data_IF_646898646259
#
_entry.id   IF_646898646259
#
_cell.length_a   1.000
_cell.length_b   1.000
_cell.length_c   1.000
_cell.angle_alpha   90.00
_cell.angle_beta   90.00
_cell.angle_gamma   90.00
#
_symmetry.space_group_name_H-M   'P 1'
#
loop_
_entity.id
_entity.type
_entity.pdbx_description
1 polymer ?
#
# COMPACT_ATOMS: atom_id res chain seq x y z
N UNK A 1 -41.54 -21.06 9.00
CA UNK A 1 -40.97 -22.21 9.76
C UNK A 1 -39.80 -23.02 8.81
N UNK A 2 -38.99 -23.38 8.95
CA UNK A 2 -38.12 -23.88 10.27
C UNK A 2 -36.53 -23.51 9.91
N UNK A 3 -35.56 -23.48 11.01
CA UNK A 3 -34.25 -23.73 10.96
C UNK A 3 -33.74 -24.97 10.94
N UNK A 4 -33.42 -25.46 9.49
CA UNK A 4 -32.16 -26.56 9.77
C UNK A 4 -31.13 -26.57 10.47
N UNK A 5 -31.12 -26.83 11.97
CA UNK A 5 -29.80 -27.22 12.63
C UNK A 5 -28.55 -28.09 12.40
N UNK A 6 -27.21 -27.97 12.22
CA UNK A 6 -26.28 -28.84 11.70
C UNK A 6 -25.62 -29.05 13.32
N UNK A 7 -25.51 -30.39 13.57
CA UNK A 7 -25.15 -31.26 14.46
C UNK A 7 -23.99 -31.29 14.35
N UNK A 8 -22.97 -30.80 14.93
CA UNK A 8 -21.46 -31.09 14.83
C UNK A 8 -20.97 -31.62 16.18
N UNK A 9 -20.81 -33.11 16.07
CA UNK A 9 -20.13 -33.92 16.96
C UNK A 9 -19.06 -34.16 16.72
N UNK A 10 -18.03 -33.64 17.03
CA UNK A 10 -16.54 -33.99 17.41
C UNK A 10 -16.07 -33.86 18.65
N UNK A 11 -16.24 -34.93 19.47
CA UNK A 11 -15.55 -34.75 21.00
C UNK A 11 -14.61 -35.00 21.18
N UNK A 12 -13.65 -34.24 21.64
CA UNK A 12 -12.60 -33.76 22.14
C UNK A 12 -12.10 -35.03 23.34
N UNK A 13 -11.31 -35.50 23.83
CA UNK A 13 -11.03 -35.84 24.90
C UNK A 13 -10.19 -35.08 25.76
N UNK A 14 -10.87 -35.12 27.04
CA UNK A 14 -10.04 -34.16 27.81
C UNK A 14 -8.96 -35.18 28.52
N UNK A 15 -7.85 -34.02 28.43
CA UNK A 15 -7.03 -34.62 29.50
C UNK A 15 -6.87 -33.52 31.00
N UNK A 16 -7.27 -33.93 31.82
CA UNK A 16 -7.37 -33.98 33.00
C UNK A 16 -7.52 -35.00 33.64
N UNK A 17 -6.65 -35.39 35.13
CA UNK A 17 -5.37 -34.48 35.82
C UNK A 17 -5.12 -36.25 37.30
N UNK A 18 -4.15 -36.26 37.18
CA UNK A 18 -3.74 -36.87 38.55
C UNK A 18 -2.28 -36.39 38.73
N UNK A 19 -1.97 -35.57 39.57
CA UNK A 19 -0.54 -35.30 40.32
C UNK A 19 -0.46 -36.61 41.16
N UNK A 20 0.84 -36.42 41.43
CA UNK A 20 1.05 -37.11 42.98
C UNK A 20 2.47 -38.62 41.99
N UNK A 21 3.68 -38.34 43.16
CA UNK A 21 4.46 -39.03 43.22
C UNK A 21 5.84 -38.91 42.25
N UNK A 22 6.09 -37.76 42.79
CA UNK A 22 7.77 -37.45 42.22
C UNK A 22 8.66 -37.01 43.16
N UNK A 23 8.61 -37.60 44.37
CA UNK A 23 9.96 -37.82 45.23
C UNK A 23 10.46 -39.07 45.40
N UNK A 24 11.51 -38.99 45.42
CA UNK A 24 11.86 -40.63 45.14
C UNK A 24 12.93 -41.23 44.47
N UNK A 25 13.44 -40.47 43.82
CA UNK A 25 14.46 -40.80 42.85
C UNK A 25 15.74 -40.41 42.71
N UNK A 26 15.98 -39.56 43.93
CA UNK A 26 17.63 -39.07 44.47
C UNK A 26 18.19 -40.12 45.01
N UNK A 27 18.86 -41.07 44.31
CA UNK A 27 19.86 -41.61 44.77
C UNK A 27 20.43 -42.53 43.27
N UNK A 28 20.98 -42.47 42.51
CA UNK A 28 21.50 -43.18 41.60
C UNK A 28 22.19 -42.23 41.07
N UNK A 29 24.08 -42.68 41.75
CA UNK A 29 24.98 -42.22 41.10
C UNK A 29 25.25 -42.25 39.60
N UNK A 30 25.68 -40.97 39.09
CA UNK A 30 25.68 -41.47 37.49
C UNK A 30 27.30 -42.19 37.15
N UNK A 31 26.92 -43.30 36.44
CA UNK A 31 27.92 -44.28 35.93
C UNK A 31 28.69 -43.16 35.09
N UNK A 32 30.02 -43.14 35.45
CA UNK A 32 31.57 -42.53 35.49
C UNK A 32 31.28 -42.73 33.09
N UNK A 33 30.73 -41.88 32.69
CA UNK A 33 31.14 -41.77 31.14
C UNK A 33 32.60 -41.13 30.82
N UNK A 34 32.88 -42.15 30.43
CA UNK A 34 34.74 -42.23 29.64
C UNK A 34 34.51 -40.36 29.52
N UNK A 35 35.64 -40.30 29.87
CA UNK A 35 36.47 -38.58 29.27
C UNK A 35 36.32 -38.84 27.71
N UNK A 36 35.78 -39.00 27.01
CA UNK A 36 35.67 -38.70 25.30
C UNK A 36 35.60 -37.15 25.06
N UNK A 37 37.12 -36.91 24.75
CA UNK A 37 38.00 -35.37 24.48
C UNK A 37 36.58 -34.84 23.95
N UNK A 38 36.21 -33.87 24.58
CA UNK A 38 35.44 -32.78 23.73
C UNK A 38 36.32 -31.53 23.10
N UNK A 39 35.73 -31.77 22.50
CA UNK A 39 37.16 -30.97 21.13
C UNK A 39 37.29 -29.57 21.74
N UNK A 40 38.12 -28.57 21.45
CA UNK A 40 38.38 -27.90 22.33
C UNK A 40 37.75 -26.74 21.80
N UNK A 41 36.86 -26.55 20.37
CA UNK A 41 36.63 -26.05 20.32
C UNK A 41 34.84 -25.65 20.91
N UNK A 42 34.48 -26.80 21.10
CA UNK A 42 32.97 -26.58 21.78
C UNK A 42 33.33 -25.73 23.27
N UNK A 43 33.97 -25.63 24.16
CA UNK A 43 34.75 -24.46 24.85
C UNK A 43 34.68 -23.08 24.88
N UNK A 44 35.74 -23.25 23.30
CA UNK A 44 35.37 -21.61 22.72
C UNK A 44 34.07 -20.98 22.29
N UNK A 45 32.96 -21.51 21.96
CA UNK A 45 31.80 -21.30 22.11
C UNK A 45 31.15 -21.03 23.53
N UNK A 46 31.18 -21.79 24.41
CA UNK A 46 30.58 -21.82 25.51
C UNK A 46 30.57 -20.68 26.40
N UNK A 47 31.56 -20.34 26.84
CA UNK A 47 31.81 -19.36 27.23
C UNK A 47 31.21 -17.30 26.44
N UNK A 48 31.37 -17.36 25.43
CA UNK A 48 30.51 -16.70 24.46
C UNK A 48 29.14 -16.32 25.02
N UNK A 49 28.62 -17.58 24.45
CA UNK A 49 27.26 -17.91 24.70
C UNK A 49 26.31 -18.00 26.20
N UNK A 50 26.86 -18.21 27.39
CA UNK A 50 26.94 -18.03 28.58
C UNK A 50 26.97 -16.68 28.91
N UNK A 51 27.63 -15.60 28.19
CA UNK A 51 27.60 -14.67 28.51
C UNK A 51 26.55 -13.91 28.32
N UNK A 52 26.19 -14.14 26.70
CA UNK A 52 25.00 -13.55 25.91
C UNK A 52 23.69 -13.90 26.58
N UNK A 53 23.57 -15.07 27.27
CA UNK A 53 22.29 -15.42 27.84
C UNK A 53 22.60 -14.61 29.19
N UNK A 54 23.60 -14.38 30.24
CA UNK A 54 23.31 -13.41 31.15
C UNK A 54 23.00 -12.12 30.53
N UNK A 55 23.29 -11.69 29.78
CA UNK A 55 23.31 -10.31 29.07
C UNK A 55 21.51 -10.38 28.51
N UNK A 56 21.06 -11.69 28.15
CA UNK A 56 19.55 -11.72 27.85
C UNK A 56 18.55 -11.47 29.30
N UNK A 57 19.30 -12.35 30.34
CA UNK A 57 18.40 -12.14 31.49
C UNK A 57 18.60 -11.13 32.24
N UNK A 58 19.79 -10.64 32.35
CA UNK A 58 19.65 -8.95 32.74
C UNK A 58 18.96 -8.16 32.10
N UNK A 59 19.05 -7.84 30.68
CA UNK A 59 18.17 -7.04 29.84
C UNK A 59 16.69 -7.10 30.21
N UNK A 60 16.44 -8.71 30.39
CA UNK A 60 14.97 -9.09 30.62
C UNK A 60 13.89 -8.48 31.68
N UNK A 61 15.42 -8.54 32.83
CA UNK A 61 14.87 -8.38 34.02
C UNK A 61 14.81 -6.22 34.01
N UNK A 62 15.64 -5.57 33.02
CA UNK A 62 15.96 -4.13 33.51
C UNK A 62 14.30 -3.84 32.18
N UNK A 63 13.60 -4.51 31.46
CA UNK A 63 12.31 -4.41 30.48
C UNK A 63 11.48 -3.45 31.50
N UNK A 64 11.14 -2.38 31.40
CA UNK A 64 10.14 -1.44 32.16
C UNK A 64 9.22 -2.19 31.97
N UNK A 65 8.70 -2.66 33.27
CA UNK A 65 7.28 -3.55 33.38
C UNK A 65 6.14 -3.31 33.07
N UNK A 66 6.54 -1.78 32.15
CA UNK A 66 5.12 -1.74 30.95
C UNK A 66 5.44 -2.26 29.92
N UNK A 67 6.06 -3.47 29.59
CA UNK A 67 5.47 -4.73 28.46
C UNK A 67 5.57 -5.90 29.10
N UNK A 68 5.15 -5.84 30.55
CA UNK A 68 4.31 -7.01 31.08
C UNK A 68 3.18 -7.09 31.68
N UNK A 69 3.04 -5.27 32.33
CA UNK A 69 1.30 -4.75 31.85
C UNK A 69 0.47 -4.62 30.74
N UNK A 70 0.69 -5.99 30.03
CA UNK A 70 -0.40 -5.98 29.16
C UNK A 70 -1.41 -6.23 30.07
N UNK A 71 -2.03 -5.54 30.28
CA UNK A 71 -3.49 -5.64 30.76
C UNK A 71 -4.29 -6.78 30.14
N UNK A 72 -5.04 -7.37 30.55
CA UNK A 72 -5.63 -8.48 29.65
C UNK A 72 -6.99 -8.41 29.78
N UNK A 73 -7.48 -7.20 30.51
CA UNK A 73 -8.80 -6.69 30.09
C UNK A 73 -9.04 -6.00 28.82
N UNK A 74 -8.21 -5.40 28.24
CA UNK A 74 -8.08 -4.99 27.31
C UNK A 74 -8.22 -5.85 25.84
N UNK A 75 -7.84 -7.15 26.15
CA UNK A 75 -7.64 -7.87 24.66
C UNK A 75 -8.94 -7.57 24.15
N UNK A 76 -9.48 -6.59 23.31
CA UNK A 76 -10.56 -6.73 22.40
C UNK A 76 -10.17 -8.21 21.26
N UNK A 77 -11.74 -8.33 21.28
CA UNK A 77 -11.96 -9.92 20.38
C UNK A 77 -11.63 -9.43 18.53
N UNK A 78 -11.36 -10.08 17.97
CA UNK A 78 -11.26 -9.87 16.51
C UNK A 78 -12.31 -8.57 15.90
N UNK A 79 -13.08 -9.29 16.47
CA UNK A 79 -14.02 -8.79 15.82
C UNK A 79 -14.77 -7.42 16.57
N UNK A 80 -14.56 -7.35 17.47
CA UNK A 80 -14.45 -5.92 18.49
C UNK A 80 -13.34 -5.10 17.83
N UNK A 81 -12.34 -5.54 17.47
CA UNK A 81 -11.45 -4.60 16.80
C UNK A 81 -11.78 -4.19 15.41
N UNK A 82 -12.23 -4.97 14.51
CA UNK A 82 -13.18 -4.49 13.40
C UNK A 82 -14.30 -3.48 13.62
N UNK A 83 -15.20 -3.98 14.48
CA UNK A 83 -16.54 -2.92 14.64
C UNK A 83 -15.44 -1.12 15.59
N UNK A 84 -14.66 -1.81 16.09
CA UNK A 84 -13.54 0.01 16.77
C UNK A 84 -13.27 0.32 15.70
N UNK A 85 -12.58 0.05 15.07
CA UNK A 85 -11.76 0.25 12.83
C UNK A 85 -13.03 0.98 12.32
N UNK A 86 -14.36 0.10 12.72
CA UNK A 86 -15.24 0.73 11.34
C UNK A 86 -16.04 2.26 12.16
N UNK A 87 -16.27 2.30 13.23
CA UNK A 87 -16.57 3.19 14.39
C UNK A 87 -15.53 4.60 14.27
N UNK A 88 -14.30 4.22 14.39
CA UNK A 88 -13.10 5.77 14.07
C UNK A 88 -12.99 5.78 12.72
N UNK A 89 -13.60 5.13 11.87
CA UNK A 89 -13.94 5.60 10.44
C UNK A 89 -15.07 6.12 9.82
N UNK A 90 -15.81 6.09 11.12
CA UNK A 90 -17.59 6.95 10.47
C UNK A 90 -17.43 8.06 11.33
N UNK A 91 -16.45 8.23 12.47
CA UNK A 91 -16.56 9.36 13.63
C UNK A 91 -15.64 10.22 12.62
N UNK A 92 -14.22 9.80 12.29
CA UNK A 92 -13.85 11.15 11.62
C UNK A 92 -14.07 11.36 10.03
N UNK A 93 -14.87 10.75 9.76
CA UNK A 93 -16.02 10.93 7.96
C UNK A 93 -17.12 11.84 8.60
N UNK A 94 -17.70 12.30 10.22
CA UNK A 94 -18.83 12.91 10.47
C UNK A 94 -18.26 14.03 10.53
N UNK A 95 -17.26 14.01 11.33
CA UNK A 95 -16.19 15.16 12.24
C UNK A 95 -15.52 16.11 10.37
N UNK A 96 -15.54 15.43 9.42
CA UNK A 96 -15.06 15.86 8.33
C UNK A 96 -15.86 16.68 7.34
N UNK A 97 -17.06 16.01 7.45
CA UNK A 97 -18.07 16.49 6.64
C UNK A 97 -19.00 18.11 7.90
N UNK A 98 -18.62 17.41 9.08
CA UNK A 98 -19.45 18.89 9.99
C UNK A 98 -18.26 19.61 9.20
N UNK A 99 -17.00 20.03 9.30
CA UNK A 99 -16.09 20.88 9.59
C UNK A 99 -16.20 21.59 7.85
N UNK A 100 -16.72 20.93 6.91
CA UNK A 100 -16.87 21.21 5.56
C UNK A 100 -17.83 22.08 5.57
N UNK A 101 -19.27 21.49 6.70
CA UNK A 101 -20.42 22.31 6.34
C UNK A 101 -20.50 23.63 7.12
N UNK A 102 -19.23 23.69 7.84
CA UNK A 102 -18.90 25.13 8.55
C UNK A 102 -18.24 25.83 7.74
N UNK A 103 -17.28 25.24 6.99
CA UNK A 103 -16.81 26.13 5.86
C UNK A 103 -17.56 26.85 4.96
N UNK A 104 -18.61 25.79 4.55
CA UNK A 104 -19.58 26.56 3.74
C UNK A 104 -20.87 27.24 3.98
N UNK A 105 -20.40 27.40 5.17
CA UNK A 105 -21.87 28.39 5.94
C UNK A 105 -20.76 29.83 5.79
N UNK A 106 -19.80 29.84 6.77
CA UNK A 106 -18.52 30.93 6.73
C UNK A 106 -18.63 31.30 5.31
N UNK A 107 -18.22 30.64 4.48
CA UNK A 107 -17.45 31.47 2.92
C UNK A 107 -19.48 32.17 2.50
N UNK A 108 -20.36 31.31 2.78
CA UNK A 108 -21.86 31.94 2.61
C UNK A 108 -22.22 33.11 3.42
N UNK A 109 -21.56 33.27 4.61
CA UNK A 109 -21.55 34.62 5.12
C UNK A 109 -20.69 35.73 5.15
N UNK A 110 -19.34 34.92 4.60
CA UNK A 110 -18.72 36.07 3.68
C UNK A 110 -18.58 36.82 2.60
N UNK A 111 -19.79 36.08 2.04
CA UNK A 111 -19.96 36.12 0.39
C UNK A 111 -20.98 37.09 0.78
N UNK A 112 -22.19 37.48 1.78
CA UNK A 112 -23.45 38.35 1.75
C UNK A 112 -22.71 39.62 2.23
N UNK A 113 -21.66 39.08 3.60
CA UNK A 113 -20.78 40.46 3.83
C UNK A 113 -20.38 41.61 2.68
N UNK A 114 -19.71 40.67 1.49
CA UNK A 114 -19.38 41.78 0.48
C UNK A 114 -20.24 42.38 -0.26
N UNK A 115 -21.35 41.93 -0.29
CA UNK A 115 -22.23 42.22 -1.37
C UNK A 115 -23.43 43.34 -0.48
N UNK A 116 -23.13 44.02 0.66
CA UNK A 116 -23.79 44.87 1.15
C UNK A 116 -22.72 46.27 1.55
N UNK A 117 -21.31 46.10 0.97
CA UNK A 117 -20.75 47.55 0.71
C UNK A 117 -20.30 47.64 -0.75
N UNK A 118 -21.17 49.26 -1.26
CA UNK A 118 -20.10 49.40 -2.44
C UNK A 118 -21.27 49.95 -3.21
N UNK A 119 -21.58 50.70 -2.92
CA UNK A 119 -22.42 51.81 -4.45
C UNK A 119 -21.99 53.34 -4.58
N UNK A 120 -21.05 53.19 -5.12
CA UNK A 120 -20.76 54.79 -4.97
C UNK A 120 -19.77 55.44 -6.41
N UNK A 121 -20.51 56.33 -7.39
CA UNK A 121 -20.08 56.85 -7.98
C UNK A 121 -18.89 56.14 -9.45
N UNK A 122 -19.90 56.80 -10.73
CA UNK A 122 -18.64 56.53 -12.15
C UNK A 122 -19.16 58.01 -12.44
N UNK A 123 -18.43 58.45 -12.83
CA UNK A 123 -18.50 60.06 -13.78
C UNK A 123 -18.55 59.57 -15.21
N UNK A 124 -19.08 60.56 -15.94
CA UNK A 124 -19.37 60.67 -17.22
C UNK A 124 -18.04 60.88 -17.79
N UNK A 125 -17.77 60.57 -19.35
CA UNK A 125 -17.27 61.64 -20.57
C UNK A 125 -18.33 61.39 -21.72
N UNK A 126 -18.29 62.48 -22.36
CA UNK A 126 -19.13 62.85 -23.68
C UNK A 126 -18.60 62.65 -24.99
N UNK A 127 -19.57 62.45 -25.64
CA UNK A 127 -19.60 62.19 -27.09
C UNK A 127 -18.88 62.41 -28.01
N UNK A 128 -18.61 61.73 -29.06
CA UNK A 128 -18.39 62.21 -30.29
C UNK A 128 -18.61 60.98 -31.67
N UNK A 129 -19.46 61.31 -32.43
CA UNK A 129 -19.38 60.74 -33.66
C UNK A 129 -19.66 59.08 -34.31
N UNK A 130 -20.54 58.68 -34.29
CA UNK A 130 -21.54 57.74 -35.84
C UNK A 130 -20.89 56.73 -36.47
N UNK A 131 -21.35 55.62 -36.02
CA UNK A 131 -22.01 54.02 -37.02
C UNK A 131 -20.91 53.26 -37.48
N UNK A 132 -20.85 52.00 -37.68
CA UNK A 132 -22.31 51.19 -37.39
C UNK A 132 -21.49 50.26 -36.37
N UNK A 133 -23.08 49.64 -35.82
CA UNK A 133 -23.14 49.47 -34.47
C UNK A 133 -23.18 47.69 -34.48
N UNK A 134 -22.70 47.07 -33.12
CA UNK A 134 -22.85 45.95 -32.55
C UNK A 134 -24.37 45.66 -32.01
N UNK A 135 -25.03 44.98 -32.24
CA UNK A 135 -26.87 45.13 -31.32
C UNK A 135 -26.47 44.77 -30.18
N UNK A 136 -27.44 45.95 -29.85
CA UNK A 136 -27.41 45.41 -28.01
C UNK A 136 -27.75 44.30 -27.34
N UNK A 137 -26.57 43.93 -26.32
CA UNK A 137 -26.87 43.10 -25.80
C UNK A 137 -28.24 43.03 -24.81
N UNK A 138 -28.57 41.65 -25.57
CA UNK A 138 -30.27 41.46 -24.55
C UNK A 138 -29.92 40.77 -23.21
N UNK A 139 -30.92 40.93 -21.92
CA UNK A 139 -30.71 40.33 -21.03
C UNK A 139 -30.24 39.27 -20.97
N UNK A 140 -29.12 38.48 -20.22
CA UNK A 140 -28.64 37.00 -20.13
C UNK A 140 -30.29 36.52 -19.89
N UNK A 141 -30.72 35.71 -20.88
CA UNK A 141 -31.74 34.59 -20.60
C UNK A 141 -31.38 33.20 -19.77
N UNK A 142 -31.21 33.15 -18.56
CA UNK A 142 -31.15 32.22 -17.83
C UNK A 142 -31.43 30.54 -18.22
N UNK A 143 -31.12 29.73 -19.02
CA UNK A 143 -30.97 28.92 -19.08
C UNK A 143 -30.34 27.76 -18.50
N UNK A 144 -31.69 27.08 -17.68
CA UNK A 144 -30.67 26.21 -16.26
C UNK A 144 -30.80 24.61 -17.43
N UNK A 145 -29.61 24.39 -17.99
CA UNK A 145 -29.12 23.43 -18.27
C UNK A 145 -27.62 23.54 -19.58
N UNK A 146 -27.12 24.39 -19.44
CA UNK A 146 -26.07 25.35 -19.99
C UNK A 146 -25.04 26.20 -19.69
N UNK A 147 -24.42 25.82 -18.42
CA UNK A 147 -23.09 27.09 -17.94
C UNK A 147 -22.10 26.95 -19.03
N UNK A 148 -22.33 28.10 -19.90
CA UNK A 148 -21.10 27.83 -20.60
C UNK A 148 -19.95 29.33 -19.80
N UNK A 149 -19.15 28.75 -19.40
CA UNK A 149 -18.72 29.39 -18.72
C UNK A 149 -17.59 30.04 -19.58
N UNK A 150 -17.35 31.56 -20.16
CA UNK A 150 -16.22 31.93 -20.74
C UNK A 150 -14.40 31.20 -19.88
N UNK A 151 -14.14 30.81 -21.18
CA UNK A 151 -12.75 30.15 -20.64
C UNK A 151 -12.02 31.30 -21.06
N UNK A 152 -12.49 32.45 -19.66
CA UNK A 152 -10.49 33.21 -19.40
C UNK A 152 -9.72 32.61 -18.57
N UNK A 153 -8.29 32.62 -19.63
CA UNK A 153 -7.32 32.47 -18.66
C UNK A 153 -6.91 31.80 -17.73
N UNK A 154 -6.72 30.90 -17.77
CA UNK A 154 -5.26 29.79 -16.57
C UNK A 154 -5.84 28.76 -16.24
N UNK A 155 -5.91 27.87 -17.41
CA UNK A 155 -5.54 26.24 -17.16
C UNK A 155 -3.85 26.26 -17.36
N UNK A 156 -3.51 26.41 -16.19
CA UNK A 156 -1.84 26.12 -15.79
C UNK A 156 -1.59 24.65 -16.49
N UNK A 157 -0.64 25.00 -17.48
CA UNK A 157 -0.60 23.69 -18.32
C UNK A 157 0.36 22.58 -17.56
N UNK A 158 -0.57 21.38 -17.14
CA UNK A 158 -0.18 20.53 -15.98
C UNK A 158 1.20 20.16 -16.65
N UNK A 159 2.36 20.87 -15.78
CA UNK A 159 3.77 20.55 -15.86
C UNK A 159 4.02 18.50 -15.67
N UNK A 160 4.64 18.15 -17.01
CA UNK A 160 4.54 16.35 -17.05
C UNK A 160 5.80 16.15 -15.90
N UNK A 161 5.26 15.26 -14.99
CA UNK A 161 5.62 14.93 -13.84
C UNK A 161 6.51 13.27 -13.62
N UNK A 162 6.68 13.37 -15.53
CA UNK A 162 7.64 12.12 -15.60
C UNK A 162 8.86 11.66 -15.42
N UNK A 163 9.34 10.84 -14.69
CA UNK A 163 10.99 11.10 -14.02
C UNK A 163 11.61 11.09 -15.42
N UNK A 164 11.52 10.04 -16.16
CA UNK A 164 12.08 9.70 -17.22
C UNK A 164 12.20 11.10 -18.27
N UNK A 165 10.89 11.91 -18.51
CA UNK A 165 11.14 13.36 -19.54
C UNK A 165 11.88 14.31 -18.62
N UNK A 166 12.06 14.79 -17.14
CA UNK A 166 12.30 15.23 -16.89
C UNK A 166 13.93 15.49 -16.67
N UNK A 167 14.53 13.95 -17.04
CA UNK A 167 15.72 13.15 -16.95
C UNK A 167 16.85 14.16 -18.33
N UNK A 168 15.37 13.68 -19.22
CA UNK A 168 15.82 13.93 -20.61
C UNK A 168 15.95 15.43 -20.81
N UNK A 169 14.61 16.24 -19.98
CA UNK A 169 15.15 17.81 -20.26
C UNK A 169 16.32 18.43 -19.80
N UNK A 170 16.66 17.86 -18.04
CA UNK A 170 17.82 18.19 -17.99
C UNK A 170 19.62 17.51 -18.53
N UNK A 171 19.50 16.73 -19.00
CA UNK A 171 20.50 16.04 -20.01
C UNK A 171 20.52 17.02 -21.74
N UNK A 172 19.24 17.47 -22.22
CA UNK A 172 19.13 17.76 -23.05
C UNK A 172 19.94 19.68 -22.81
N UNK A 173 19.97 20.29 -21.66
CA UNK A 173 19.88 21.55 -21.08
C UNK A 173 21.49 21.66 -20.93
N UNK A 174 21.91 20.74 -20.35
CA UNK A 174 23.67 20.37 -19.63
C UNK A 174 24.39 20.20 -21.48
N UNK A 175 23.68 19.22 -22.13
CA UNK A 175 24.44 18.95 -23.64
C UNK A 175 24.35 20.37 -24.51
N UNK A 176 23.18 21.37 -24.43
CA UNK A 176 23.34 22.39 -24.99
C UNK A 176 24.77 23.81 -24.13
N UNK A 177 24.33 23.39 -23.12
CA UNK A 177 25.80 24.50 -22.62
C UNK A 177 26.99 24.04 -22.77
N UNK A 178 27.14 22.53 -22.96
CA UNK A 178 28.59 21.78 -22.99
C UNK A 178 28.69 22.21 -25.09
N UNK A 179 27.97 22.24 -25.35
CA UNK A 179 27.94 22.63 -26.59
C UNK A 179 28.49 24.13 -26.96
N UNK A 180 27.78 24.82 -26.45
CA UNK A 180 28.29 26.53 -25.84
C UNK A 180 29.23 26.51 -25.68
N UNK A 181 29.75 25.73 -24.51
CA UNK A 181 31.00 26.29 -23.73
C UNK A 181 32.41 25.43 -25.12
N UNK A 182 31.70 24.28 -25.83
CA UNK A 182 33.05 23.59 -26.96
C UNK A 182 33.26 24.81 -27.69
N UNK A 183 31.94 25.78 -28.10
CA UNK A 183 32.15 26.90 -29.22
C UNK A 183 32.77 28.09 -28.94
N UNK A 184 33.44 27.92 -27.63
CA UNK A 184 34.15 29.22 -26.99
C UNK A 184 33.24 30.12 -26.25
N UNK A 185 32.19 30.29 -26.27
CA UNK A 185 31.32 31.14 -25.97
C UNK A 185 30.88 31.27 -24.42
N UNK A 186 31.79 31.20 -23.40
CA UNK A 186 32.38 30.90 -21.79
C UNK A 186 31.39 31.83 -21.14
N UNK A 187 31.22 33.14 -21.54
CA UNK A 187 30.81 34.63 -20.68
C UNK A 187 28.99 34.06 -21.04
N UNK A 188 28.86 33.80 -22.04
CA UNK A 188 27.38 33.83 -22.83
C UNK A 188 26.79 32.27 -21.56
N UNK A 189 27.39 31.31 -21.31
CA UNK A 189 27.36 29.99 -20.67
C UNK A 189 27.29 30.77 -19.22
N UNK A 190 28.02 31.22 -18.48
CA UNK A 190 27.82 31.86 -17.12
C UNK A 190 26.45 32.26 -16.94
N UNK A 191 26.22 33.53 -18.00
CA UNK A 191 25.59 34.08 -17.67
C UNK A 191 23.89 33.35 -17.50
N UNK A 192 24.11 32.88 -18.60
CA UNK A 192 22.71 31.56 -18.88
C UNK A 192 22.37 30.53 -17.53
N UNK A 193 23.76 30.27 -16.52
CA UNK A 193 23.61 29.32 -16.05
C UNK A 193 23.35 30.34 -14.62
N UNK A 194 23.91 31.22 -14.34
CA UNK A 194 23.38 32.35 -13.37
C UNK A 194 21.50 32.74 -13.58
N UNK A 195 21.00 32.77 -14.57
CA UNK A 195 19.52 33.34 -15.33
C UNK A 195 19.27 31.96 -14.57
N UNK A 196 19.37 30.62 -15.12
CA UNK A 196 18.62 29.25 -14.23
C UNK A 196 18.71 29.23 -13.02
N UNK A 197 19.91 29.68 -12.44
CA UNK A 197 20.10 29.48 -10.49
C UNK A 197 18.98 30.76 -10.28
N UNK A 198 18.94 31.75 -10.73
CA UNK A 198 18.20 32.74 -10.36
C UNK A 198 16.42 32.26 -10.31
N UNK A 199 16.01 32.01 -11.77
CA UNK A 199 14.74 31.55 -12.15
C UNK A 199 14.11 30.18 -11.23
N UNK A 200 15.24 29.12 -10.75
CA UNK A 200 15.25 28.25 -9.70
C UNK A 200 15.00 29.22 -8.35
N UNK A 201 15.62 29.72 -8.06
CA UNK A 201 15.33 30.56 -6.84
C UNK A 201 13.83 31.11 -6.56
N UNK A 202 13.57 32.05 -7.60
CA UNK A 202 12.63 32.51 -7.58
C UNK A 202 11.41 31.64 -8.24
N UNK A 203 11.25 30.29 -8.78
CA UNK A 203 10.50 29.47 -8.49
C UNK A 203 10.28 28.72 -7.07
N UNK A 204 11.21 28.28 -6.53
CA UNK A 204 10.99 28.12 -5.05
C UNK A 204 10.76 28.79 -4.15
N UNK A 205 10.94 30.31 -4.62
CA UNK A 205 10.08 31.35 -3.28
C UNK A 205 8.81 31.52 -3.66
N UNK A 206 8.38 31.22 -4.79
CA UNK A 206 6.62 31.00 -5.67
C UNK A 206 5.99 29.50 -4.79
N UNK A 207 7.01 28.93 -4.32
CA UNK A 207 5.91 27.77 -3.41
C UNK A 207 6.31 26.59 -4.76
N UNK A 208 6.62 26.45 -6.09
CA UNK A 208 6.89 25.45 -7.32
C UNK A 208 8.37 24.62 -6.22
N UNK A 209 7.76 23.46 -6.30
CA UNK A 209 8.74 22.34 -6.38
C UNK A 209 9.46 22.24 -7.84
N UNK A 210 10.48 22.56 -7.58
CA UNK A 210 11.85 22.65 -8.52
C UNK A 210 12.47 20.98 -8.29
N UNK A 211 12.60 20.08 -8.84
CA UNK A 211 13.01 18.66 -9.19
C UNK A 211 13.95 18.01 -10.02
N UNK A 212 15.29 19.13 -10.12
CA UNK A 212 16.31 19.24 -11.45
C UNK A 212 17.17 18.40 -10.99
N UNK A 213 17.29 17.51 -10.02
CA UNK A 213 18.06 16.39 -9.28
C UNK A 213 18.39 15.53 -10.05
N UNK A 214 19.47 15.04 -10.84
CA UNK A 214 19.81 13.92 -11.63
C UNK A 214 19.86 12.77 -11.01
N UNK A 215 20.54 12.44 -9.56
CA UNK A 215 20.47 11.22 -8.56
C UNK A 215 19.59 10.94 -8.28
N UNK A 216 18.17 11.73 -7.90
CA UNK A 216 17.06 11.59 -7.41
C UNK A 216 15.96 11.01 -8.14
N UNK A 217 15.85 11.60 -9.73
CA UNK A 217 15.41 11.23 -10.67
C UNK A 217 15.98 9.73 -11.24
N UNK A 218 17.09 9.36 -11.22
CA UNK A 218 17.38 8.09 -11.77
C UNK A 218 16.79 7.24 -10.53
N UNK A 219 16.96 7.33 -9.05
CA UNK A 219 16.93 6.95 -7.86
C UNK A 219 15.18 6.40 -8.14
N UNK A 220 14.19 7.43 -8.48
CA UNK A 220 12.60 7.24 -8.75
C UNK A 220 12.38 6.49 -9.62
N UNK A 221 13.05 6.91 -11.19
CA UNK A 221 12.87 6.01 -12.20
C UNK A 221 13.33 4.03 -11.54
N UNK A 222 14.08 4.58 -11.02
CA UNK A 222 14.74 2.65 -10.45
C UNK A 222 13.67 1.96 -9.36
N UNK A 223 13.22 2.90 -8.44
CA UNK A 223 12.13 2.47 -7.45
C UNK A 223 10.50 2.21 -8.78
N UNK A 224 10.35 3.24 -9.57
CA UNK A 224 9.10 2.96 -10.06
C UNK A 224 9.06 1.52 -11.20
N UNK A 225 10.17 1.57 -11.57
CA UNK A 225 11.21 -0.14 -12.25
C UNK A 225 10.89 -1.50 -11.99
N UNK A 226 11.17 -1.28 -10.11
CA UNK A 226 11.17 -2.33 -9.29
C UNK A 226 10.00 -2.51 -8.56
N UNK A 227 9.10 -1.61 -8.56
CA UNK A 227 7.45 -1.94 -8.19
C UNK A 227 7.08 -2.45 -9.30
N UNK A 228 7.21 -1.93 -10.50
CA UNK A 228 6.53 -2.87 -11.61
C UNK A 228 7.27 -4.18 -11.75
N UNK A 229 8.22 -4.42 -11.55
CA UNK A 229 8.47 -5.86 -11.58
C UNK A 229 8.11 -6.58 -10.53
N UNK A 230 8.35 -6.32 -9.16
CA UNK A 230 7.11 -6.79 -8.18
C UNK A 230 5.68 -7.04 -8.27
N UNK A 231 4.94 -5.66 -9.15
CA UNK A 231 3.65 -5.91 -9.39
C UNK A 231 3.67 -7.32 -10.82
N UNK A 232 4.57 -7.77 -11.35
CA UNK A 232 4.86 -8.28 -12.62
C UNK A 232 4.91 -9.94 -12.02
N UNK A 233 5.76 -10.11 -11.03
CA UNK A 233 6.08 -11.12 -9.85
C UNK A 233 4.85 -11.61 -9.61
N UNK A 234 4.00 -10.69 -8.68
CA UNK A 234 2.61 -10.87 -8.11
C UNK A 234 1.36 -11.28 -8.95
N UNK A 235 1.68 -11.15 -10.14
CA UNK A 235 0.13 -10.99 -11.09
C UNK A 235 0.77 -12.74 -12.02
N UNK A 236 1.83 -13.11 -12.36
CA UNK A 236 2.86 -14.18 -12.66
C UNK A 236 2.06 -15.49 -11.38
N UNK A 237 2.76 -15.13 -10.18
CA UNK A 237 1.98 -16.09 -9.26
C UNK A 237 0.79 -16.15 -9.15
N UNK A 238 -0.01 -14.99 -9.48
CA UNK A 238 -1.50 -15.44 -9.47
C UNK A 238 -1.78 -16.31 -10.43
N UNK A 239 -1.48 -16.48 -11.81
CA UNK A 239 -1.94 -16.64 -12.78
C UNK A 239 -1.24 -18.59 -13.14
N UNK A 240 0.27 -18.64 -12.58
CA UNK A 240 0.53 -19.81 -12.39
C UNK A 240 0.12 -20.76 -11.08
N UNK A 241 -0.54 -19.78 -9.88
CA UNK A 241 -1.51 -20.51 -9.02
C UNK A 241 -3.17 -21.36 -9.39
N UNK A 242 -3.27 -20.03 -10.26
CA UNK A 242 -4.48 -20.12 -10.79
C UNK A 242 -4.70 -22.28 -11.76
N UNK A 243 -3.12 -21.53 -12.39
CA UNK A 243 -3.47 -22.91 -13.66
C UNK A 243 -3.41 -23.94 -13.33
N UNK A 244 -2.27 -24.00 -11.88
CA UNK A 244 -2.20 -25.09 -10.65
C UNK A 244 -3.67 -25.85 -10.51
N UNK A 245 -4.47 -24.94 -9.80
CA UNK A 245 -5.75 -25.30 -9.43
C UNK A 245 -6.68 -25.81 -10.51
N UNK A 246 -6.43 -25.17 -11.28
CA UNK A 246 -7.35 -26.16 -12.13
C UNK A 246 -6.73 -27.57 -12.60
N UNK A 247 -5.53 -27.55 -13.15
CA UNK A 247 -4.57 -28.77 -13.27
C UNK A 247 -5.27 -29.89 -11.99
N UNK A 248 -4.79 -29.30 -11.01
CA UNK A 248 -5.08 -30.40 -9.34
C UNK A 248 -6.54 -31.10 -9.96
N UNK A 249 -7.12 -29.87 -9.71
CA UNK A 249 -8.64 -30.28 -9.95
C UNK A 249 -8.91 -31.31 -11.44
N UNK A 250 -8.73 -31.11 -12.36
CA UNK A 250 -9.06 -32.10 -13.79
C UNK A 250 -7.74 -33.21 -13.20
N UNK A 251 -6.65 -33.00 -12.62
CA UNK A 251 -6.43 -34.46 -12.28
C UNK A 251 -6.94 -35.78 -11.19
N UNK A 252 -7.46 -34.54 -10.41
CA UNK A 252 -8.28 -35.25 -9.06
C UNK A 252 -9.81 -36.10 -10.22
N UNK A 253 -10.28 -35.50 -11.34
CA UNK A 253 -11.21 -35.58 -11.76
C UNK A 253 -10.83 -37.16 -12.42
N UNK A 254 -10.12 -36.74 -13.61
CA UNK A 254 -8.80 -37.98 -14.07
C UNK A 254 -9.03 -38.99 -13.07
N UNK A 255 -8.10 -39.09 -12.37
CA UNK A 255 -7.74 -40.11 -11.33
C UNK A 255 -8.92 -40.83 -10.83
N UNK A 256 -10.30 -40.04 -10.26
CA UNK A 256 -11.33 -41.08 -9.72
C UNK A 256 -12.23 -41.59 -11.44
N UNK A 257 -12.06 -40.85 -11.97
CA UNK A 257 -12.80 -41.29 -13.37
C UNK A 257 -12.42 -42.74 -13.97
N UNK A 258 -10.42 -42.91 -13.74
CA UNK A 258 -9.89 -43.69 -13.89
C UNK A 258 -10.07 -45.17 -13.12
N UNK A 259 -10.54 -44.57 -11.36
CA UNK A 259 -10.82 -45.58 -10.33
C UNK A 259 -12.05 -46.22 -10.92
N UNK A 260 -12.99 -45.59 -10.88
CA UNK A 260 -14.19 -45.48 -11.54
C UNK A 260 -14.20 -46.90 -12.40
N UNK A 261 -13.45 -46.73 -13.43
CA UNK A 261 -13.21 -47.87 -14.56
C UNK A 261 -12.58 -48.83 -14.24
N UNK A 262 -11.43 -48.87 -13.48
CA UNK A 262 -11.00 -49.76 -13.37
C UNK A 262 -12.01 -51.04 -12.00
N UNK A 263 -12.62 -49.44 -11.56
CA UNK A 263 -13.58 -50.74 -10.48
C UNK A 263 -14.51 -51.39 -11.17
N UNK A 264 -15.13 -50.49 -12.47
CA UNK A 264 -15.91 -51.82 -12.99
C UNK A 264 -15.64 -52.73 -13.57
N UNK A 265 -14.62 -52.32 -14.20
CA UNK A 265 -13.91 -53.50 -15.17
C UNK A 265 -13.20 -55.01 -14.22
N UNK A 266 -12.94 -54.51 -12.58
CA UNK A 266 -13.12 -55.54 -11.84
C UNK A 266 -14.03 -55.92 -11.13
N UNK A 267 -15.51 -55.50 -10.84
CA UNK A 267 -16.50 -56.08 -10.99
C UNK A 267 -17.01 -56.99 -11.90
N UNK A 268 -16.67 -56.91 -13.00
CA UNK A 268 -17.12 -57.57 -14.39
C UNK A 268 -16.52 -58.85 -14.00
N UNK A 269 -15.06 -58.66 -13.76
CA UNK A 269 -13.85 -60.11 -13.80
C UNK A 269 -14.41 -61.15 -12.63
N UNK A 270 -14.97 -60.41 -11.92
CA UNK A 270 -15.43 -60.81 -10.18
C UNK A 270 -16.67 -61.70 -10.53
N UNK A 271 -17.35 -61.25 -11.45
CA UNK A 271 -18.67 -61.70 -11.62
C UNK A 271 -18.52 -62.83 -12.39
N UNK A 272 -17.76 -62.69 -13.28
CA UNK A 272 -17.35 -63.68 -14.09
C UNK A 272 -16.86 -64.96 -13.68
N UNK A 273 -15.81 -64.85 -12.67
CA UNK A 273 -15.18 -65.93 -12.28
C UNK A 273 -16.18 -66.97 -11.51
N UNK A 274 -17.50 -65.81 -10.38
CA UNK A 274 -18.34 -66.16 -9.48
C UNK A 274 -18.87 -67.78 -10.66
N UNK A 275 -19.12 -66.99 -11.65
CA UNK A 275 -20.28 -67.44 -12.64
C UNK A 275 -19.29 -69.24 -13.36
N UNK A 276 -17.78 -69.21 -13.16
CA UNK A 276 -17.23 -70.18 -13.73
C UNK A 276 -17.16 -70.04 -15.10
N UNK A 277 -17.40 -68.65 -15.55
CA UNK A 277 -16.84 -68.14 -17.03
C UNK A 277 -15.77 -67.83 -17.48
N UNK A 278 -14.96 -67.70 -16.50
CA UNK A 278 -13.79 -67.40 -16.85
C UNK A 278 -12.81 -67.44 -15.37
N UNK A 279 -11.30 -68.62 -15.38
CA UNK A 279 -10.78 -69.36 -14.96
C UNK A 279 -9.70 -68.62 -15.25
N UNK A 280 -8.93 -67.49 -13.83
CA UNK A 280 -7.91 -66.93 -13.59
C UNK A 280 -6.97 -67.95 -13.17
#
# INVERSE_FOLDING_TARGET
MGKKKFNSTLASPEVVAQSENTEDVITKSPKKLSKRKINVRARKLYEPFMTFLKSYQAFAETLPRRFLEFDDSKKLDYQERLKKKGLKSRLTKKQRLEERAKLKKEKQKLKKKSSKSGNLNKPKPVEDDVKPQPKAAEPPTMIFSKLEVPQEEGFKKKVNKDPKRMLQKIEKSQKKLKELEAKGKTDTVMRIKEKMAWDSAIKKAEGVKVKDDVELLKKTIRKKTELKKHSKKKWDKRLEATEHRKKDSQAKRNENISKKLKEKKQKKIKKSIKKGRVVL
#
